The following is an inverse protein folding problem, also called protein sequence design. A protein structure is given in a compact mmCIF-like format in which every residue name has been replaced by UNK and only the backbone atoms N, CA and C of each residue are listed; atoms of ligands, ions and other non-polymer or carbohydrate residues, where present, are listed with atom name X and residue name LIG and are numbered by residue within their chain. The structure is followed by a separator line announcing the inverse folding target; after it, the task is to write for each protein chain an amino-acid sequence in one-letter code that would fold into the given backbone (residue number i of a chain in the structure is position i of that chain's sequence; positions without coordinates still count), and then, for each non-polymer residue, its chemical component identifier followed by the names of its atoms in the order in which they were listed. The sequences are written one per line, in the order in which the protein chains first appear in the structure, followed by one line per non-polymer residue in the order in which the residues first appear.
data_IF_364805148545
#
_entry.id   IF_364805148545
#
_cell.length_a   1.000
_cell.length_b   1.000
_cell.length_c   1.000
_cell.angle_alpha   90.00
_cell.angle_beta   90.00
_cell.angle_gamma   90.00
#
_symmetry.space_group_name_H-M   'P 1'
#
loop_
_entity.id
_entity.type
_entity.pdbx_description
1 polymer ?
#
# COMPACT_ATOMS: atom_id res chain seq x y z
N UNK A 1 -11.79 33.78 15.13
CA UNK A 1 -11.20 32.48 14.81
C UNK A 1 -12.10 31.86 15.86
N UNK A 2 -13.17 30.54 15.30
CA UNK A 2 -14.10 29.84 15.80
C UNK A 2 -13.27 29.15 16.91
N UNK A 3 -13.41 28.63 18.02
CA UNK A 3 -12.69 27.28 18.75
C UNK A 3 -13.13 26.10 18.43
N UNK A 4 -12.10 24.99 17.54
CA UNK A 4 -12.21 23.72 16.99
C UNK A 4 -12.56 23.39 18.28
N UNK A 5 -13.96 22.11 17.61
CA UNK A 5 -14.68 21.03 18.72
C UNK A 5 -13.22 20.02 18.88
N UNK A 6 -13.19 19.82 19.92
CA UNK A 6 -12.33 18.96 20.61
C UNK A 6 -12.67 17.91 19.52
N UNK A 7 -11.48 16.37 19.87
CA UNK A 7 -11.42 15.63 18.54
C UNK A 7 -12.52 14.65 19.47
N UNK A 8 -13.58 14.28 19.26
CA UNK A 8 -14.31 12.84 19.98
C UNK A 8 -13.91 11.68 19.25
N UNK A 9 -14.01 10.44 20.11
CA UNK A 9 -13.77 9.29 19.22
C UNK A 9 -14.87 8.77 19.01
N UNK A 10 -16.09 9.69 18.99
CA UNK A 10 -17.56 8.65 18.18
C UNK A 10 -17.77 9.59 16.70
N UNK A 11 -17.19 9.95 16.25
CA UNK A 11 -17.17 11.12 14.85
C UNK A 11 -15.64 10.63 14.05
N UNK A 12 -16.45 10.78 12.82
CA UNK A 12 -14.97 11.13 11.74
C UNK A 12 -15.62 12.18 11.16
N UNK A 13 -14.39 12.96 10.99
CA UNK A 13 -14.24 14.20 10.43
C UNK A 13 -13.74 14.15 8.77
N UNK A 14 -14.51 14.69 7.86
CA UNK A 14 -14.31 14.42 6.30
C UNK A 14 -14.05 15.86 5.10
N UNK A 15 -13.31 15.89 4.56
CA UNK A 15 -12.96 16.92 3.45
C UNK A 15 -13.45 16.48 2.39
N UNK A 16 -13.82 17.30 1.68
CA UNK A 16 -14.56 16.79 0.30
C UNK A 16 -14.15 18.31 -0.81
N UNK A 17 -13.82 17.85 -1.91
CA UNK A 17 -13.43 19.67 -2.68
C UNK A 17 -14.64 19.43 -3.83
N UNK A 18 -15.12 20.53 -3.49
CA UNK A 18 -15.85 21.38 -4.57
C UNK A 18 -15.63 21.94 -5.91
N UNK A 19 -15.20 21.29 -7.16
CA UNK A 19 -14.87 21.75 -8.44
C UNK A 19 -14.82 22.90 -8.88
N UNK A 20 -16.28 23.38 -8.67
CA UNK A 20 -16.49 24.15 -9.05
C UNK A 20 -16.06 25.93 -8.31
N UNK A 21 -16.24 25.28 -6.90
CA UNK A 21 -16.33 26.91 -6.61
C UNK A 21 -14.28 26.52 -5.66
N UNK A 22 -13.84 25.65 -6.13
CA UNK A 22 -12.45 25.56 -5.73
C UNK A 22 -12.39 25.17 -4.11
N UNK A 23 -13.65 24.97 -3.48
CA UNK A 23 -13.59 25.22 -1.94
C UNK A 23 -13.67 23.58 -1.53
N UNK A 24 -12.51 23.34 -0.05
CA UNK A 24 -12.67 22.33 0.45
C UNK A 24 -13.82 22.69 1.79
N UNK A 25 -14.68 21.92 1.76
CA UNK A 25 -15.74 21.53 2.46
C UNK A 25 -15.53 20.21 3.58
N UNK A 26 -15.66 20.80 5.09
CA UNK A 26 -15.39 20.08 6.38
C UNK A 26 -16.07 19.74 6.78
N UNK A 27 -16.68 18.43 7.21
CA UNK A 27 -18.11 18.24 7.97
C UNK A 27 -17.60 16.83 8.88
N UNK A 28 -18.34 16.66 9.91
CA UNK A 28 -18.25 15.38 10.56
C UNK A 28 -19.23 14.84 10.63
N UNK A 29 -19.43 12.93 10.60
CA UNK A 29 -20.35 12.00 10.68
C UNK A 29 -20.44 11.49 11.94
N UNK A 30 -21.38 10.59 12.47
CA UNK A 30 -21.11 9.50 13.74
C UNK A 30 -19.93 8.34 12.77
N UNK A 31 -18.85 8.11 13.73
CA UNK A 31 -18.56 6.83 13.14
C UNK A 31 -19.00 5.72 13.03
N UNK A 32 -20.04 5.07 14.31
CA UNK A 32 -20.70 3.84 14.28
C UNK A 32 -21.03 4.09 12.80
N UNK A 33 -22.38 4.73 12.12
CA UNK A 33 -22.86 4.82 10.72
C UNK A 33 -21.82 5.25 9.42
N UNK A 34 -20.48 5.70 9.45
CA UNK A 34 -19.83 6.17 9.03
C UNK A 34 -19.24 4.58 8.55
N UNK A 35 -18.84 3.23 9.32
CA UNK A 35 -19.09 2.11 9.06
C UNK A 35 -19.95 1.24 8.59
N UNK A 36 -21.43 1.43 8.49
CA UNK A 36 -22.35 1.06 7.84
C UNK A 36 -22.75 1.15 6.35
N UNK A 37 -22.11 0.62 5.57
CA UNK A 37 -22.47 0.24 3.91
C UNK A 37 -23.86 0.57 3.29
N UNK A 38 -23.55 1.52 2.77
CA UNK A 38 -24.77 1.85 2.40
C UNK A 38 -25.32 3.15 3.21
N UNK A 39 -25.05 3.48 3.94
CA UNK A 39 -25.38 4.32 5.45
C UNK A 39 -25.44 5.52 4.43
N UNK A 40 -26.53 6.42 4.62
CA UNK A 40 -26.73 7.70 4.03
C UNK A 40 -26.94 8.72 5.47
N UNK A 41 -25.66 9.38 5.45
CA UNK A 41 -25.78 10.17 6.51
C UNK A 41 -25.40 11.79 5.87
N UNK A 42 -26.78 12.79 6.65
CA UNK A 42 -27.01 14.32 6.40
C UNK A 42 -25.70 14.69 7.42
N UNK A 43 -24.95 15.91 7.12
CA UNK A 43 -24.11 16.51 7.53
C UNK A 43 -23.85 18.16 7.18
N UNK A 44 -23.65 19.16 8.21
CA UNK A 44 -23.30 20.06 7.38
C UNK A 44 -21.48 21.02 7.16
N UNK A 45 -21.32 21.32 6.18
CA UNK A 45 -19.93 21.64 6.07
C UNK A 45 -19.31 23.04 6.81
N UNK A 46 -18.57 23.27 7.76
CA UNK A 46 -17.91 24.75 7.79
C UNK A 46 -18.14 26.17 7.08
N UNK A 47 -18.61 25.42 5.67
CA UNK A 47 -19.41 26.32 4.57
C UNK A 47 -20.36 26.95 4.78
N UNK A 48 -21.56 26.60 6.17
CA UNK A 48 -22.88 25.87 6.16
C UNK A 48 -23.67 25.58 5.11
N UNK A 49 -22.86 24.63 4.13
CA UNK A 49 -23.83 23.99 3.11
C UNK A 49 -24.33 22.54 3.84
N UNK A 50 -25.38 22.32 3.19
CA UNK A 50 -25.75 20.82 3.50
C UNK A 50 -25.62 19.73 2.50
N UNK A 51 -24.95 18.80 3.23
CA UNK A 51 -24.13 17.32 1.98
C UNK A 51 -24.68 15.77 2.70
N UNK A 52 -25.33 15.10 1.90
CA UNK A 52 -25.50 13.99 2.02
C UNK A 52 -24.09 12.85 1.24
N UNK A 53 -23.67 12.25 2.75
CA UNK A 53 -22.82 10.90 2.53
C UNK A 53 -22.93 9.65 2.55
N UNK A 54 -22.89 9.37 1.35
CA UNK A 54 -23.21 8.04 0.92
C UNK A 54 -22.01 7.01 1.22
N UNK A 55 -22.33 6.25 1.88
CA UNK A 55 -21.23 4.91 2.40
C UNK A 55 -21.18 3.74 1.64
N UNK A 56 -19.75 3.56 0.68
CA UNK A 56 -19.77 2.91 -0.21
C UNK A 56 -19.05 1.41 0.55
N UNK A 57 -17.94 1.69 0.82
CA UNK A 57 -17.54 0.35 1.09
C UNK A 57 -16.65 0.92 2.70
N UNK A 58 -17.67 0.67 3.39
CA UNK A 58 -16.94 0.61 4.87
C UNK A 58 -15.63 -0.29 5.32
N UNK A 59 -14.29 0.48 5.76
CA UNK A 59 -12.98 0.16 6.03
C UNK A 59 -11.93 1.08 6.77
N UNK A 60 -12.92 1.43 7.89
CA UNK A 60 -12.23 1.86 8.90
C UNK A 60 -11.87 3.28 8.47
N UNK A 61 -10.36 3.49 8.27
CA UNK A 61 -9.88 4.96 7.94
C UNK A 61 -9.69 4.66 6.13
N UNK A 62 -9.96 3.77 5.65
CA UNK A 62 -10.05 3.64 4.25
C UNK A 62 -11.35 3.74 3.81
N UNK A 63 -12.07 4.06 4.69
CA UNK A 63 -13.98 3.87 4.03
C UNK A 63 -14.27 4.95 3.08
N UNK A 64 -14.72 4.28 1.51
CA UNK A 64 -14.83 5.23 0.06
C UNK A 64 -16.49 5.83 0.62
N UNK A 65 -16.52 6.68 0.32
CA UNK A 65 -17.83 6.81 0.44
C UNK A 65 -18.26 8.98 -0.96
N UNK A 66 -19.45 8.89 -1.49
CA UNK A 66 -19.76 10.01 -2.06
C UNK A 66 -20.06 11.15 -1.25
N UNK A 67 -19.86 12.37 -1.75
CA UNK A 67 -20.20 13.48 -0.69
C UNK A 67 -21.52 14.53 -2.07
N UNK A 68 -22.54 14.49 -1.56
CA UNK A 68 -23.54 15.44 -2.30
C UNK A 68 -23.86 16.71 -1.77
N UNK A 69 -23.69 17.59 -2.41
CA UNK A 69 -24.41 19.09 -1.76
C UNK A 69 -26.03 18.83 -2.38
N UNK A 70 -26.47 19.27 -1.03
CA UNK A 70 -28.22 18.74 -1.06
C UNK A 70 -28.59 19.92 -1.64
N UNK A 71 -28.58 20.93 -2.08
CA UNK A 71 -29.04 22.20 -2.54
C UNK A 71 -29.20 22.13 -4.28
N UNK A 72 -27.62 21.52 -4.92
CA UNK A 72 -27.43 21.46 -6.07
C UNK A 72 -27.18 20.06 -6.98
N UNK A 73 -27.19 19.06 -5.52
CA UNK A 73 -27.53 17.98 -6.13
C UNK A 73 -25.65 17.28 -6.99
N UNK A 74 -24.67 18.41 -7.04
CA UNK A 74 -23.42 17.79 -7.84
C UNK A 74 -22.73 17.28 -6.68
N UNK A 75 -21.86 16.56 -6.96
CA UNK A 75 -20.64 15.21 -5.85
C UNK A 75 -19.84 16.03 -5.37
N UNK A 76 -19.09 16.16 -4.36
CA UNK A 76 -18.08 16.90 -4.39
C UNK A 76 -16.85 15.44 -3.73
N UNK A 77 -15.80 16.23 -4.72
CA UNK A 77 -14.65 14.69 -4.69
C UNK A 77 -14.13 14.08 -3.00
N UNK A 78 -13.93 13.49 -2.34
CA UNK A 78 -13.11 12.87 -1.15
C UNK A 78 -12.07 13.14 -1.03
N UNK A 79 -11.93 13.70 -0.33
CA UNK A 79 -10.26 14.08 -0.32
C UNK A 79 -9.81 13.26 0.81
N UNK A 80 -9.90 13.50 2.17
CA UNK A 80 -9.30 12.74 3.21
C UNK A 80 -10.07 12.59 4.32
N UNK A 81 -10.25 11.42 5.57
CA UNK A 81 -11.27 11.18 6.45
C UNK A 81 -9.68 11.35 7.74
N UNK A 82 -10.21 12.02 8.58
CA UNK A 82 -9.39 12.64 9.41
C UNK A 82 -10.36 11.63 10.81
N UNK A 83 -9.59 10.16 10.97
CA UNK A 83 -10.79 9.10 11.64
C UNK A 83 -9.99 8.61 13.32
N UNK A 84 -10.63 9.17 14.29
CA UNK A 84 -9.96 8.81 15.43
C UNK A 84 -9.75 7.45 15.92
N UNK A 85 -8.57 6.76 16.33
CA UNK A 85 -8.40 5.62 16.48
C UNK A 85 -8.84 5.67 18.07
N UNK A 86 -9.84 4.66 18.56
CA UNK A 86 -9.68 4.30 20.08
C UNK A 86 -9.38 3.00 20.42
N UNK A 87 -9.20 2.97 21.95
CA UNK A 87 -8.31 1.85 22.32
C UNK A 87 -8.74 1.63 23.62
N UNK A 88 -9.29 0.97 24.16
CA UNK A 88 -10.14 0.94 25.66
C UNK A 88 -10.75 2.36 26.09
N UNK A 89 -11.30 2.71 25.33
CA UNK A 89 -12.57 4.01 25.41
C UNK A 89 -12.32 5.45 25.21
N UNK A 90 -10.32 5.56 25.03
CA UNK A 90 -9.99 6.44 24.63
C UNK A 90 -9.22 6.75 23.16
N UNK A 91 -9.36 8.00 22.94
CA UNK A 91 -8.46 8.38 22.03
C UNK A 91 -7.37 8.21 21.48
N UNK A 92 -6.54 7.29 21.26
CA UNK A 92 -5.29 6.99 21.06
C UNK A 92 -4.23 7.93 20.03
N UNK A 93 -4.90 8.05 19.12
CA UNK A 93 -4.15 8.57 17.77
C UNK A 93 -5.31 9.02 16.58
N UNK A 94 -4.90 10.03 15.72
CA UNK A 94 -6.05 10.30 15.07
C UNK A 94 -5.14 10.32 13.55
N UNK A 95 -5.79 9.10 12.42
CA UNK A 95 -5.41 8.97 11.22
C UNK A 95 -5.93 9.96 10.39
N UNK A 96 -5.10 10.49 9.47
CA UNK A 96 -5.34 11.04 8.30
C UNK A 96 -5.39 10.56 6.88
N UNK A 97 -6.63 10.33 6.35
CA UNK A 97 -6.30 8.64 5.07
C UNK A 97 -7.23 8.80 3.90
N UNK A 98 -6.58 9.26 2.63
CA UNK A 98 -7.27 9.19 1.51
C UNK A 98 -7.75 8.06 0.91
N UNK A 99 -8.91 7.33 1.26
CA UNK A 99 -9.54 6.06 0.89
C UNK A 99 -9.10 5.84 -0.92
N UNK A 100 -9.49 4.47 -1.38
CA UNK A 100 -9.11 4.24 -2.22
C UNK A 100 -10.61 4.62 -2.78
N UNK A 101 -10.87 5.68 -4.22
CA UNK A 101 -11.91 6.15 -4.71
C UNK A 101 -11.82 6.41 -6.08
N UNK A 102 -12.75 5.95 -6.81
CA UNK A 102 -12.62 6.33 -8.50
C UNK A 102 -12.59 7.16 -8.94
N UNK A 103 -13.34 8.74 -8.33
CA UNK A 103 -12.88 9.64 -8.75
C UNK A 103 -11.80 10.01 -8.15
N UNK A 104 -10.63 9.36 -8.05
CA UNK A 104 -9.04 10.03 -7.64
C UNK A 104 -8.28 9.22 -7.93
N UNK A 105 -9.11 8.51 -9.20
CA UNK A 105 -8.04 7.42 -9.70
C UNK A 105 -7.45 8.43 -11.25
N UNK A 106 -6.30 8.26 -11.67
CA UNK A 106 -5.51 8.70 -12.67
C UNK A 106 -4.55 8.10 -12.97
N UNK A 107 -3.72 8.14 -14.00
CA UNK A 107 -2.54 6.97 -14.63
C UNK A 107 -1.09 7.63 -13.83
N UNK A 108 -1.53 9.34 -13.34
CA UNK A 108 -0.14 9.62 -12.73
C UNK A 108 -0.46 9.28 -11.25
N UNK A 109 -1.43 9.14 -10.78
CA UNK A 109 -1.52 8.87 -8.94
C UNK A 109 -1.18 7.04 -8.79
N UNK A 110 -1.62 6.21 -10.21
CA UNK A 110 -0.97 4.86 -10.26
C UNK A 110 0.19 4.77 -10.06
N UNK A 111 1.42 5.95 -11.26
CA UNK A 111 2.20 6.05 -11.44
C UNK A 111 3.00 7.02 -10.39
N UNK A 112 2.81 7.68 -9.58
CA UNK A 112 3.54 8.11 -8.37
C UNK A 112 3.02 6.93 -7.22
N UNK A 113 1.98 6.47 -7.20
CA UNK A 113 2.33 5.15 -6.23
C UNK A 113 3.20 4.09 -6.60
N UNK A 114 2.90 3.01 -7.62
CA UNK A 114 4.15 2.66 -8.20
C UNK A 114 5.86 3.38 -7.64
N UNK A 115 6.23 4.56 -8.50
CA UNK A 115 7.45 5.38 -8.53
C UNK A 115 7.61 5.03 -6.41
N UNK A 116 6.34 5.20 -5.55
CA UNK A 116 6.61 5.36 -4.00
C UNK A 116 6.97 3.93 -3.53
N UNK A 117 6.50 2.63 -4.40
CA UNK A 117 7.25 1.15 -3.81
C UNK A 117 8.14 1.06 -4.12
N UNK A 118 8.58 1.48 -5.84
CA UNK A 118 10.09 1.27 -5.97
C UNK A 118 10.92 2.04 -5.05
N UNK A 119 11.24 3.44 -5.03
CA UNK A 119 11.86 3.88 -4.41
C UNK A 119 12.05 3.38 -3.03
N UNK A 120 11.15 3.03 -1.81
CA UNK A 120 11.04 2.85 -1.05
C UNK A 120 11.45 1.19 -0.73
N UNK A 121 11.71 0.60 -1.85
CA UNK A 121 12.58 -0.87 -1.82
C UNK A 121 14.07 -0.50 -1.93
N UNK A 122 14.10 0.11 -3.11
CA UNK A 122 15.38 0.80 -3.73
C UNK A 122 16.31 1.25 -2.38
N UNK A 123 15.48 2.20 -1.69
CA UNK A 123 15.78 2.86 -0.25
C UNK A 123 16.11 1.90 0.87
N UNK A 124 15.32 1.13 1.13
CA UNK A 124 15.54 -0.08 2.00
C UNK A 124 17.04 -1.24 1.34
N UNK A 125 17.01 -1.10 0.40
CA UNK A 125 18.36 -2.06 -0.33
C UNK A 125 19.84 -1.58 0.05
N UNK A 126 19.13 -0.11 -0.44
CA UNK A 126 20.76 0.66 -0.07
C UNK A 126 21.01 0.73 1.40
N UNK A 127 20.36 0.96 2.10
CA UNK A 127 20.43 0.85 3.96
C UNK A 127 21.14 -0.53 4.49
N UNK A 128 20.47 -1.69 3.71
CA UNK A 128 21.23 -3.05 4.10
C UNK A 128 22.70 -3.00 3.44
N UNK A 129 22.85 -2.38 2.10
CA UNK A 129 24.00 -2.19 1.61
C UNK A 129 25.12 -1.07 2.40
N UNK A 130 24.76 -0.39 2.66
CA UNK A 130 25.53 0.81 3.72
C UNK A 130 26.17 -0.18 4.85
N UNK A 131 25.65 -1.28 5.71
CA UNK A 131 25.52 -1.57 6.40
C UNK A 131 26.07 -3.26 6.14
N UNK A 132 26.73 -3.25 5.08
CA UNK A 132 27.23 -5.03 4.53
C UNK A 132 26.45 -5.63 4.00
N UNK A 133 25.18 -5.74 3.70
CA UNK A 133 23.80 -6.40 3.26
C UNK A 133 23.63 -6.27 1.66
N UNK A 134 24.42 -7.15 0.56
CA UNK A 134 23.72 -6.66 -0.39
C UNK A 134 22.52 -7.59 -1.05
N UNK A 135 21.53 -6.85 -1.71
CA UNK A 135 20.44 -7.49 -1.98
C UNK A 135 20.35 -7.40 -3.63
N UNK A 136 20.35 -8.49 -4.55
CA UNK A 136 20.10 -8.48 -5.63
C UNK A 136 19.12 -7.98 -6.19
N UNK A 137 18.79 -7.43 -7.47
CA UNK A 137 17.69 -6.48 -8.03
C UNK A 137 16.71 -7.28 -8.13
N UNK A 138 16.69 -8.59 -8.75
CA UNK A 138 15.91 -9.63 -8.95
C UNK A 138 15.09 -9.62 -7.99
N UNK A 139 15.45 -9.73 -6.58
CA UNK A 139 15.13 -10.12 -4.93
C UNK A 139 14.15 -8.74 -4.66
N UNK A 140 14.52 -7.80 -5.08
CA UNK A 140 13.93 -6.20 -5.23
C UNK A 140 12.54 -5.78 -5.71
N UNK A 141 12.82 -7.02 -7.76
CA UNK A 141 11.82 -6.85 -8.21
C UNK A 141 10.49 -7.59 -7.54
N UNK A 142 10.99 -9.06 -7.20
CA UNK A 142 10.01 -9.88 -6.70
C UNK A 142 9.15 -9.31 -5.26
N UNK A 143 10.10 -8.10 -4.09
CA UNK A 143 9.39 -7.84 -3.17
C UNK A 143 8.46 -6.46 -3.99
N UNK A 144 8.56 -5.95 -5.12
CA UNK A 144 7.95 -5.38 -5.74
C UNK A 144 6.42 -5.38 -5.97
N UNK A 145 6.42 -6.95 -6.56
CA UNK A 145 5.40 -7.92 -6.77
C UNK A 145 4.32 -8.03 -5.42
N UNK A 146 5.38 -8.63 -4.08
CA UNK A 146 4.48 -9.20 -2.95
C UNK A 146 3.83 -8.05 -2.16
N UNK A 147 4.63 -6.78 -2.35
CA UNK A 147 3.74 -5.69 -1.66
C UNK A 147 2.28 -5.42 -2.15
N UNK A 148 1.81 -5.88 -3.76
CA UNK A 148 0.68 -5.41 -4.39
C UNK A 148 -0.12 -7.03 -3.36
N UNK A 149 0.41 -8.21 -3.89
CA UNK A 149 0.09 -9.20 -3.70
C UNK A 149 -0.28 -9.52 -2.33
N UNK A 150 0.13 -9.01 -1.30
CA UNK A 150 -0.07 -8.60 0.00
C UNK A 150 -1.73 -7.98 0.53
N UNK A 151 -2.52 -7.09 -0.12
CA UNK A 151 -2.98 -6.26 -0.17
C UNK A 151 -3.98 -6.66 -1.34
N UNK A 152 -3.70 -7.41 -2.11
CA UNK A 152 -5.04 -8.36 -3.05
C UNK A 152 -6.05 -8.39 -2.14
N UNK A 153 -7.05 -8.53 -2.20
CA UNK A 153 -8.20 -9.41 -1.66
C UNK A 153 -8.71 -10.53 -2.47
N UNK A 154 -8.09 -11.58 -1.79
CA UNK A 154 -8.72 -12.85 -2.26
C UNK A 154 -10.15 -12.95 -3.07
N UNK A 155 -11.36 -12.10 -2.96
CA UNK A 155 -12.66 -12.64 -2.98
C UNK A 155 -12.51 -11.42 -4.36
N UNK A 156 -12.14 -10.29 -4.35
CA UNK A 156 -11.82 -9.12 -5.27
C UNK A 156 -11.11 -9.79 -6.59
N UNK A 157 -10.11 -10.22 -6.73
CA UNK A 157 -9.56 -11.31 -7.54
C UNK A 157 -10.42 -12.29 -8.10
N UNK A 158 -11.19 -12.94 -7.60
CA UNK A 158 -12.01 -13.99 -8.01
C UNK A 158 -13.19 -13.42 -8.83
N UNK A 159 -13.86 -12.47 -8.05
CA UNK A 159 -15.04 -11.44 -8.66
C UNK A 159 -15.05 -10.47 -9.78
N UNK A 160 -13.89 -9.86 -9.68
CA UNK A 160 -13.50 -8.33 -10.24
C UNK A 160 -12.72 -8.64 -11.21
N UNK A 161 -13.05 -7.49 -12.22
CA UNK A 161 -11.84 -7.21 -13.37
C UNK A 161 -10.91 -6.70 -12.60
N UNK A 162 -9.17 -8.22 -12.98
CA UNK A 162 -8.07 -7.32 -11.78
C UNK A 162 -7.56 -6.19 -12.00
N UNK A 163 -7.70 -5.33 -13.88
CA UNK A 163 -7.46 -4.00 -13.96
C UNK A 163 -7.94 -3.26 -13.43
N UNK A 164 -8.73 -3.51 -12.29
CA UNK A 164 -9.00 -2.46 -11.46
C UNK A 164 -8.38 -2.54 -9.97
N UNK A 165 -8.28 -3.61 -9.53
CA UNK A 165 -7.32 -3.97 -8.78
C UNK A 165 -6.47 -3.95 -7.97
N UNK A 166 -5.27 -3.41 -8.81
CA UNK A 166 -3.77 -2.76 -9.17
C UNK A 166 -4.17 -1.61 -8.71
N UNK A 167 -4.63 -0.31 -9.73
CA UNK A 167 -4.89 0.73 -9.73
C UNK A 167 -5.45 1.17 -8.42
N UNK A 168 -6.10 0.46 -7.68
CA UNK A 168 -6.93 0.44 -6.40
C UNK A 168 -5.72 0.77 -5.51
N UNK A 169 -4.89 -0.41 -4.93
CA UNK A 169 -3.64 -0.71 -3.88
C UNK A 169 -2.65 1.11 -4.72
N UNK A 170 -2.27 0.80 -5.73
CA UNK A 170 -1.21 1.83 -5.98
C UNK A 170 -1.49 3.24 -5.74
N UNK A 171 -2.65 3.56 -6.20
CA UNK A 171 -3.56 4.70 -5.72
C UNK A 171 -3.23 4.77 -3.86
N UNK A 172 -3.48 4.02 -3.38
CA UNK A 172 -3.42 4.24 -1.42
C UNK A 172 -1.70 4.40 -1.33
N UNK A 173 -0.51 4.09 -2.16
CA UNK A 173 0.53 4.23 -2.01
C UNK A 173 0.73 5.73 -2.68
N UNK A 174 0.29 6.07 -3.59
CA UNK A 174 0.43 7.48 -3.65
C UNK A 174 -0.30 8.27 -3.04
N UNK A 175 -1.50 8.42 -2.30
CA UNK A 175 -2.04 9.23 -1.62
C UNK A 175 -2.18 9.79 0.00
N UNK A 176 -1.29 8.02 0.41
CA UNK A 176 -1.20 7.95 2.17
C UNK A 176 0.57 7.85 2.15
N UNK A 177 1.04 7.58 1.10
CA UNK A 177 2.37 7.39 1.38
C UNK A 177 2.88 6.30 2.54
N UNK A 178 3.73 6.95 3.47
CA UNK A 178 4.35 5.92 4.69
C UNK A 178 3.45 6.37 5.66
N UNK A 179 1.52 6.43 5.60
CA UNK A 179 0.61 6.06 6.45
C UNK A 179 0.27 4.81 5.48
N UNK A 180 0.28 4.64 4.62
CA UNK A 180 -0.26 3.24 3.72
C UNK A 180 -0.85 2.20 4.29
N UNK A 181 -1.82 1.43 4.37
CA UNK A 181 -2.11 0.27 5.26
C UNK A 181 -1.32 0.23 6.67
N UNK A 182 -0.79 1.01 7.24
CA UNK A 182 -0.04 1.30 8.47
C UNK A 182 -1.33 0.45 9.60
N UNK A 183 -2.58 0.42 9.38
CA UNK A 183 -3.65 0.38 10.31
C UNK A 183 -4.08 -1.65 9.68
N UNK A 184 -3.78 -2.18 8.96
CA UNK A 184 -3.85 -3.27 8.34
C UNK A 184 -3.26 -4.40 9.20
N UNK A 185 -3.93 -5.18 9.32
CA UNK A 185 -3.92 -6.19 10.05
C UNK A 185 -4.70 -7.74 10.09
N UNK A 186 -3.45 -8.80 9.75
CA UNK A 186 -4.41 -10.04 9.58
C UNK A 186 -4.85 -10.82 10.61
N UNK A 187 -6.14 -11.67 10.53
CA UNK A 187 -6.22 -12.78 12.32
C UNK A 187 -4.78 -13.29 13.05
N UNK A 188 -4.11 -13.39 11.85
CA UNK A 188 -2.61 -14.04 12.18
C UNK A 188 -1.63 -13.00 13.17
N UNK A 189 -1.86 -11.91 12.87
CA UNK A 189 -1.61 -10.52 13.64
C UNK A 189 -0.09 -10.44 12.22
N UNK A 190 -0.56 -9.96 11.05
CA UNK A 190 0.66 -9.99 10.35
C UNK A 190 0.00 -8.42 9.91
N UNK A 191 1.18 -7.46 9.66
CA UNK A 191 1.16 -6.01 10.18
C UNK A 191 1.47 -5.13 8.72
N UNK A 192 0.76 -4.47 8.31
CA UNK A 192 1.57 -3.27 7.66
C UNK A 192 1.91 -3.18 6.18
N UNK A 193 2.34 -2.96 5.49
CA UNK A 193 2.50 -2.85 3.47
C UNK A 193 3.35 -4.07 3.70
N UNK A 194 3.95 -5.01 4.24
CA UNK A 194 4.21 -6.27 3.63
C UNK A 194 3.98 -7.45 4.53
N UNK A 195 2.54 -7.06 5.15
CA UNK A 195 1.70 -8.12 5.90
C UNK A 195 2.79 -9.52 6.62
N UNK A 196 3.96 -9.10 7.45
CA UNK A 196 4.90 -10.11 8.31
C UNK A 196 4.53 -10.04 9.31
N UNK A 197 4.29 -11.74 9.75
CA UNK A 197 3.97 -12.08 11.29
C UNK A 197 4.87 -11.29 12.50
N UNK A 198 4.42 -11.04 13.70
CA UNK A 198 5.48 -11.12 14.52
C UNK A 198 6.73 -11.84 14.82
N UNK A 199 6.35 -13.40 14.21
CA UNK A 199 7.49 -14.29 14.94
C UNK A 199 8.41 -14.33 13.58
N UNK A 200 7.82 -13.91 12.68
CA UNK A 200 9.03 -13.74 11.44
C UNK A 200 9.36 -12.92 11.68
N UNK A 201 9.33 -11.61 12.21
CA UNK A 201 9.87 -10.94 12.41
C UNK A 201 11.16 -10.46 13.42
N UNK A 202 10.89 -10.90 14.74
CA UNK A 202 11.84 -11.51 15.11
C UNK A 202 12.51 -12.55 15.09
N UNK A 203 12.51 -13.26 14.11
CA UNK A 203 13.05 -14.31 13.55
C UNK A 203 14.53 -13.67 12.82
N UNK A 204 14.32 -12.71 11.71
CA UNK A 204 14.40 -11.73 11.38
C UNK A 204 15.83 -11.13 11.69
N UNK A 205 15.29 -10.38 13.22
CA UNK A 205 15.78 -9.51 13.95
C UNK A 205 17.24 -10.02 14.55
N UNK A 206 16.91 -11.53 14.78
CA UNK A 206 17.87 -12.19 15.67
C UNK A 206 19.01 -12.76 15.05
N UNK A 207 18.68 -13.06 13.76
CA UNK A 207 19.58 -13.56 12.43
C UNK A 207 20.31 -12.30 11.61
N UNK A 208 19.81 -11.03 12.10
CA UNK A 208 20.54 -9.70 11.01
C UNK A 208 20.73 -8.52 12.84
N UNK A 209 21.38 -8.82 13.39
CA UNK A 209 21.35 -7.77 14.72
C UNK A 209 22.65 -6.87 14.70
N UNK A 210 22.62 -6.92 13.47
CA UNK A 210 24.16 -5.60 12.55
C UNK A 210 22.98 -4.82 11.66
N UNK A 211 21.16 -4.90 11.92
CA UNK A 211 21.10 -4.15 11.27
C UNK A 211 19.70 -3.87 12.50
N UNK A 212 19.38 -2.27 12.55
CA UNK A 212 18.88 -0.93 13.31
C UNK A 212 17.23 -1.86 13.25
N UNK A 213 16.58 -2.83 13.62
CA UNK A 213 15.42 -2.83 13.10
C UNK A 213 14.57 -2.52 14.19
N UNK A 214 13.29 -1.83 14.04
CA UNK A 214 12.62 -1.71 15.52
C UNK A 214 12.57 -3.15 16.46
N UNK A 215 12.16 -2.68 17.89
CA UNK A 215 12.13 -3.53 18.59
C UNK A 215 10.90 -4.00 18.93
N UNK A 216 9.84 -2.81 18.79
CA UNK A 216 8.49 -3.13 18.65
C UNK A 216 7.84 -3.55 17.57
N UNK A 217 7.43 -4.59 17.22
CA UNK A 217 7.20 -5.07 16.29
C UNK A 217 5.65 -4.27 15.25
N UNK A 218 4.85 -3.61 16.49
CA UNK A 218 3.83 -2.60 15.81
C UNK A 218 4.47 -1.79 15.06
N UNK A 219 5.23 -1.01 15.49
CA UNK A 219 5.95 0.44 14.89
C UNK A 219 6.99 -0.09 14.51
N UNK A 220 7.86 -1.32 13.91
CA UNK A 220 8.28 -1.42 12.92
C UNK A 220 7.57 -2.02 11.56
N UNK A 221 6.20 -2.61 12.14
CA UNK A 221 5.67 -2.86 10.82
C UNK A 221 4.37 -1.74 10.10
N UNK A 222 4.45 -0.63 11.00
CA UNK A 222 3.96 0.71 10.89
C UNK A 222 4.74 1.57 9.81
N UNK A 223 6.23 1.12 9.76
CA UNK A 223 7.03 2.14 9.39
C UNK A 223 7.75 1.43 8.23
N UNK A 224 6.96 1.80 6.98
CA UNK A 224 7.67 1.25 5.54
C UNK A 224 9.17 1.04 5.29
N UNK A 225 10.62 2.08 5.66
CA UNK A 225 11.11 1.63 5.70
C UNK A 225 11.83 0.59 6.63
N UNK A 226 11.68 0.55 7.96
CA UNK A 226 11.69 -1.04 9.13
C UNK A 226 11.54 -2.17 7.96
N UNK A 227 10.06 -2.32 7.84
CA UNK A 227 9.24 -3.24 7.27
C UNK A 227 9.69 -3.60 5.87
N UNK A 228 10.44 -2.40 4.85
CA UNK A 228 11.03 -2.74 3.85
C UNK A 228 12.17 -3.99 4.06
N UNK A 229 13.22 -3.17 5.01
CA UNK A 229 14.87 -3.78 5.41
C UNK A 229 14.56 -5.02 5.66
N UNK A 230 13.30 -5.31 7.00
CA UNK A 230 12.70 -6.64 7.09
C UNK A 230 12.55 -7.41 5.97
N UNK A 231 11.61 -6.97 5.15
CA UNK A 231 11.01 -7.92 4.08
C UNK A 231 12.22 -8.80 2.92
N UNK A 232 13.18 -7.52 2.38
CA UNK A 232 14.29 -7.88 1.97
C UNK A 232 15.01 -8.62 2.27
N UNK A 233 15.64 -8.70 3.99
CA UNK A 233 16.47 -9.21 4.67
C UNK A 233 15.37 -11.30 4.14
N UNK A 234 14.46 -11.27 5.19
CA UNK A 234 13.61 -12.43 4.70
C UNK A 234 13.59 -13.18 3.87
N UNK A 235 13.40 -12.46 2.41
CA UNK A 235 13.66 -12.77 0.87
C UNK A 235 14.83 -13.26 0.59
N UNK A 236 16.07 -12.58 0.87
CA UNK A 236 17.28 -12.96 0.74
C UNK A 236 17.96 -14.32 1.50
N UNK A 237 17.52 -14.13 2.83
CA UNK A 237 18.07 -15.77 3.62
C UNK A 237 16.55 -16.91 2.80
N UNK A 238 15.58 -16.41 2.51
CA UNK A 238 14.87 -17.47 2.31
C UNK A 238 15.47 -18.15 0.19
N UNK A 239 16.10 -17.11 -0.28
CA UNK A 239 16.95 -17.64 -1.38
C UNK A 239 18.00 -18.33 -0.68
N UNK A 240 18.70 -17.95 0.04
CA UNK A 240 20.23 -18.17 0.52
C UNK A 240 19.88 -19.77 1.10
N UNK A 241 18.88 -20.04 1.13
CA UNK A 241 18.63 -21.64 2.10
C UNK A 241 17.78 -22.18 0.58
N UNK A 242 16.98 -21.90 0.05
CA UNK A 242 16.48 -22.74 -1.04
C UNK A 242 17.36 -22.84 -2.38
N UNK A 243 18.73 -21.86 -2.48
CA UNK A 243 19.35 -21.96 -3.83
C UNK A 243 19.94 -23.31 -3.32
N UNK A 244 20.69 -23.70 -2.31
CA UNK A 244 21.29 -25.23 -1.72
C UNK A 244 20.60 -26.20 -1.94
N UNK A 245 19.34 -26.54 -2.26
CA UNK A 245 18.51 -27.50 -1.83
C UNK A 245 19.27 -28.09 -3.69
N UNK A 246 18.86 -29.31 -3.53
CA UNK A 246 19.08 -30.10 -4.80
C UNK A 246 17.74 -30.32 -5.70
N UNK A 247 16.49 -30.30 -5.07
CA UNK A 247 15.37 -30.31 -5.53
C UNK A 247 15.37 -28.67 -6.14
N UNK A 248 15.24 -27.92 -5.49
CA UNK A 248 15.39 -26.48 -6.19
C UNK A 248 16.44 -26.64 -7.15
N UNK A 249 17.01 -26.91 -7.19
CA UNK A 249 18.52 -26.37 -8.45
C UNK A 249 17.88 -27.64 -9.96
N UNK A 250 17.52 -28.61 -9.66
CA UNK A 250 16.75 -29.25 -10.09
C UNK A 250 15.57 -28.88 -10.55
N UNK A 251 14.44 -27.88 -9.80
CA UNK A 251 13.71 -27.92 -10.87
C UNK A 251 13.90 -26.45 -11.12
N UNK A 252 14.53 -25.78 -10.84
CA UNK A 252 14.81 -24.61 -12.01
C UNK A 252 15.54 -24.87 -13.35
N UNK A 253 16.55 -25.66 -13.42
CA UNK A 253 17.16 -26.20 -14.84
C UNK A 253 16.49 -26.50 -15.35
N UNK A 254 15.51 -27.94 -15.15
CA UNK A 254 14.50 -28.30 -16.29
C UNK A 254 12.83 -27.40 -15.78
N UNK A 255 12.90 -26.28 -15.95
CA UNK A 255 11.98 -25.51 -15.87
C UNK A 255 10.59 -25.94 -15.21
N UNK A 256 10.80 -26.77 -13.67
CA UNK A 256 9.95 -26.66 -13.36
C UNK A 256 9.13 -25.77 -12.36
N UNK A 257 10.03 -24.79 -11.88
CA UNK A 257 9.57 -23.80 -11.56
C UNK A 257 10.52 -22.63 -11.33
N UNK A 258 10.10 -21.28 -11.02
CA UNK A 258 10.86 -20.02 -11.17
C UNK A 258 11.59 -19.63 -9.97
N UNK A 259 12.48 -18.85 -9.83
CA UNK A 259 13.10 -18.08 -8.64
C UNK A 259 11.59 -17.43 -7.92
N UNK A 260 11.08 -16.57 -8.81
CA UNK A 260 9.93 -15.44 -8.35
C UNK A 260 8.67 -16.41 -7.46
N UNK A 261 8.90 -17.25 -8.26
CA UNK A 261 7.52 -18.70 -7.91
C UNK A 261 7.71 -19.16 -6.60
N UNK A 262 9.14 -19.58 -6.32
CA UNK A 262 9.82 -20.67 -5.18
C UNK A 262 9.69 -19.23 -3.95
N UNK A 263 10.17 -17.81 -4.18
CA UNK A 263 10.02 -16.94 -3.40
C UNK A 263 8.95 -16.45 -2.82
N UNK A 264 7.71 -16.01 -3.87
CA UNK A 264 6.36 -16.15 -3.57
C UNK A 264 6.01 -17.00 -2.43
N UNK A 265 5.91 -18.37 -2.83
CA UNK A 265 5.00 -19.08 -2.18
C UNK A 265 6.29 -19.37 -0.82
N UNK A 266 7.21 -19.32 -0.57
CA UNK A 266 7.94 -19.40 0.58
C UNK A 266 8.17 -17.84 1.38
N UNK A 267 7.45 -17.13 0.59
CA UNK A 267 7.33 -16.02 1.48
C UNK A 267 5.52 -15.73 2.26
N UNK A 268 4.95 -16.48 1.45
CA UNK A 268 3.33 -16.68 1.88
C UNK A 268 2.95 -18.15 2.95
N UNK A 269 3.99 -19.25 2.84
CA UNK A 269 3.87 -20.45 3.34
C UNK A 269 5.47 -20.28 3.91
N UNK A 270 5.48 -21.64 4.66
CA UNK A 270 6.85 -21.75 5.22
C UNK A 270 7.85 -22.95 4.22
N UNK A 271 9.09 -22.12 3.70
CA UNK A 271 10.46 -22.10 2.55
C UNK A 271 10.90 -23.27 2.72
N UNK A 272 11.27 -23.51 4.30
CA UNK A 272 11.53 -25.26 4.08
C UNK A 272 11.27 -26.49 3.81
N UNK A 273 9.60 -26.34 3.55
CA UNK A 273 8.62 -27.26 2.63
C UNK A 273 8.91 -27.45 1.01
N UNK A 274 9.16 -26.47 0.76
CA UNK A 274 9.25 -26.04 -1.02
C UNK A 274 9.97 -27.15 -1.24
N UNK A 275 11.61 -27.63 -1.10
CA UNK A 275 12.46 -28.82 -1.58
C UNK A 275 10.85 -30.21 -1.21
N UNK A 276 10.66 -30.25 -0.82
CA UNK A 276 9.64 -31.73 -0.37
C UNK A 276 8.52 -31.86 -1.61
N UNK A 277 8.28 -29.90 -1.47
CA UNK A 277 6.95 -30.34 -2.45
C UNK A 277 7.43 -30.48 -4.30
N UNK A 278 8.79 -30.18 -4.57
CA UNK A 278 9.07 -30.24 -5.57
C UNK A 278 9.43 -31.47 -5.79
N UNK A 279 9.92 -32.37 -4.55
CA UNK A 279 10.60 -33.51 -4.84
C UNK A 279 9.84 -34.62 -4.94
N UNK A 280 8.85 -34.32 -4.24
CA UNK A 280 7.07 -35.10 -4.58
C UNK A 280 6.21 -35.30 -5.39
N UNK A 281 5.61 -34.14 -6.24
CA UNK A 281 5.66 -33.42 -7.09
C UNK A 281 5.91 -32.91 -8.75
N UNK A 282 7.34 -32.83 -8.11
CA UNK A 282 7.21 -32.67 -9.68
C UNK A 282 7.04 -31.65 -10.58
N UNK A 283 6.61 -31.91 -11.92
CA UNK A 283 5.87 -30.40 -12.63
C UNK A 283 4.31 -30.18 -11.46
N UNK A 284 4.30 -31.44 -10.66
CA UNK A 284 2.55 -31.18 -10.05
C UNK A 284 2.65 -30.54 -9.04
N UNK A 285 4.10 -29.59 -8.31
CA UNK A 285 4.21 -29.31 -6.79
C UNK A 285 3.46 -28.15 -6.33
N UNK A 286 2.87 -27.58 -7.13
CA UNK A 286 1.80 -26.54 -7.17
C UNK A 286 0.56 -26.93 -6.50
N UNK A 287 0.37 -28.42 -6.58
CA UNK A 287 -0.89 -28.88 -5.94
C UNK A 287 -0.55 -29.54 -4.47
N UNK A 288 0.59 -29.25 -4.44
CA UNK A 288 0.85 -30.16 -2.67
C UNK A 288 1.07 -29.41 -1.59
N UNK A 289 0.92 -27.57 -2.29
CA UNK A 289 1.36 -26.82 -1.57
C UNK A 289 -0.16 -26.12 -0.52
N UNK A 290 -0.10 -25.44 0.44
CA UNK A 290 -1.38 -25.14 0.97
C UNK A 290 -2.18 -23.74 -0.01
N UNK A 291 -3.60 -24.38 0.10
CA UNK A 291 -4.58 -23.66 -1.29
C UNK A 291 -4.51 -22.46 -1.09
N UNK A 292 -4.21 -21.23 0.22
CA UNK A 292 -3.95 -20.47 0.20
C UNK A 292 -2.70 -20.05 -0.46
N UNK A 293 -1.37 -20.56 -0.67
CA UNK A 293 -0.29 -20.22 -1.28
C UNK A 293 -0.44 -20.47 -2.64
N UNK A 294 -1.42 -21.22 -3.23
CA UNK A 294 -1.61 -22.04 -4.46
C UNK A 294 -2.33 -20.14 -5.11
N UNK A 295 -3.31 -19.67 -4.47
CA UNK A 295 -4.09 -18.21 -4.40
C UNK A 295 -3.47 -17.29 -4.59
N UNK A 296 -2.16 -17.11 -3.87
CA UNK A 296 -1.10 -16.48 -3.51
C UNK A 296 -0.68 -16.33 -4.75
N UNK A 297 0.15 -17.39 -4.92
CA UNK A 297 0.83 -17.58 -7.00
C UNK A 297 -0.13 -17.32 -7.92
N UNK A 298 -1.37 -17.47 -8.02
CA UNK A 298 -1.78 -16.75 -9.21
C UNK A 298 -2.24 -15.08 -9.06
N UNK A 299 -2.21 -14.85 -7.84
CA UNK A 299 -2.38 -13.26 -7.92
C UNK A 299 -1.00 -12.79 -7.87
N UNK A 300 0.11 -13.41 -7.63
CA UNK A 300 1.70 -12.85 -8.38
C UNK A 300 2.28 -12.71 -9.33
N UNK A 301 1.30 -13.86 -10.30
CA UNK A 301 1.80 -14.33 -11.61
C UNK A 301 0.38 -13.14 -12.40
N UNK A 302 -0.67 -12.64 -11.97
CA UNK A 302 -1.13 -11.76 -12.23
C UNK A 302 -1.10 -10.29 -12.04
N UNK A 303 -0.32 -10.32 -11.04
CA UNK A 303 0.67 -8.86 -11.02
C UNK A 303 1.57 -8.57 -11.78
N UNK A 304 2.18 -9.57 -11.74
CA UNK A 304 3.43 -9.67 -12.74
C UNK A 304 3.30 -8.96 -13.89
N UNK A 305 2.08 -10.04 -14.84
CA UNK A 305 1.38 -9.88 -16.16
C UNK A 305 0.89 -8.66 -15.99
N UNK A 306 0.28 -7.61 -15.36
CA UNK A 306 -0.82 -6.37 -15.43
C UNK A 306 0.05 -4.76 -14.76
N UNK A 307 1.24 -5.22 -14.21
CA UNK A 307 1.61 -4.16 -13.60
C UNK A 307 3.23 -3.73 -13.41
N UNK A 308 3.30 -2.81 -14.56
CA UNK A 308 4.95 -2.78 -14.91
C UNK A 308 6.00 -1.80 -13.95
N UNK A 309 6.43 -2.57 -12.90
CA UNK A 309 6.80 -1.71 -11.93
C UNK A 309 8.41 -0.32 -12.81
N UNK A 310 8.65 0.54 -12.53
CA UNK A 310 9.43 1.38 -13.08
C UNK A 310 10.90 0.63 -13.09
N UNK A 311 11.15 -0.02 -12.23
CA UNK A 311 12.33 -0.77 -12.33
C UNK A 311 12.15 -1.58 -13.39
N UNK A 312 11.37 -2.11 -14.12
CA UNK A 312 11.12 -2.86 -15.82
C UNK A 312 10.79 -2.22 -16.65
N UNK A 313 10.15 -0.97 -16.17
CA UNK A 313 10.09 0.74 -17.57
C UNK A 313 11.33 0.54 -17.98
N UNK A 314 12.53 1.09 -16.92
CA UNK A 314 13.83 1.31 -17.45
C UNK A 314 14.80 0.60 -17.75
N UNK A 315 14.31 -0.86 -17.67
CA UNK A 315 15.15 -1.63 -18.62
C UNK A 315 14.31 -2.06 -19.77
N UNK A 316 12.91 -1.37 -20.12
CA UNK A 316 12.35 -1.94 -21.51
C UNK A 316 12.68 -0.20 -22.29
N UNK A 317 13.03 0.88 -21.49
CA UNK A 317 13.28 1.53 -22.50
C UNK A 317 14.63 1.72 -22.54
N UNK A 318 15.47 1.66 -21.58
CA UNK A 318 17.03 1.10 -21.86
C UNK A 318 17.14 -0.09 -23.33
N UNK A 319 16.32 -0.99 -23.51
CA UNK A 319 15.83 -1.84 -24.73
C UNK A 319 15.22 -0.82 -25.91
N UNK A 320 15.06 -0.37 -25.83
CA UNK A 320 14.09 0.28 -26.94
C UNK A 320 14.78 1.30 -27.47
N UNK A 321 15.61 2.45 -26.28
CA UNK A 321 16.45 3.43 -26.50
C UNK A 321 17.94 3.06 -27.27
N UNK A 322 17.96 1.61 -26.98
CA UNK A 322 19.27 1.23 -28.06
C UNK A 322 18.50 0.98 -29.46
N UNK A 323 17.53 1.07 -29.97
CA UNK A 323 16.67 0.97 -31.14
C UNK A 323 16.21 2.30 -31.86
N UNK A 324 15.84 3.48 -31.04
CA UNK A 324 15.73 4.84 -31.84
C UNK A 324 16.05 5.77 -31.16
N UNK A 325 16.83 6.80 -31.85
CA UNK A 325 17.42 8.17 -30.34
C UNK A 325 16.36 9.48 -31.08
N UNK A 326 15.53 9.68 -30.37
CA UNK A 326 15.00 11.24 -30.94
C UNK A 326 14.49 11.91 -30.08
N UNK A 327 14.85 13.20 -29.63
CA UNK A 327 15.47 14.16 -28.47
C UNK A 327 13.99 14.15 -27.84
N UNK A 328 13.71 14.72 -26.65
CA UNK A 328 12.41 15.41 -25.94
C UNK A 328 12.09 16.40 -26.23
N UNK A 329 10.37 16.28 -26.11
CA UNK A 329 9.50 17.80 -26.32
C UNK A 329 9.20 17.91 -24.66
N UNK A 330 9.40 19.38 -24.21
CA UNK A 330 8.66 19.60 -23.31
C UNK A 330 7.33 19.75 -23.19
N UNK A 331 7.05 19.13 -21.91
CA UNK A 331 5.58 18.35 -21.64
C UNK A 331 4.76 19.77 -20.26
N UNK A 332 3.71 20.64 -21.12
CA UNK A 332 2.78 21.15 -20.05
C UNK A 332 2.31 20.81 -18.80
N UNK A 333 2.23 20.82 -17.85
CA UNK A 333 1.98 20.88 -16.64
C UNK A 333 0.46 20.79 -16.63
N UNK A 334 0.22 19.21 -16.35
CA UNK A 334 -1.32 19.06 -15.65
C UNK A 334 -1.97 19.43 -14.35
N UNK A 335 -3.30 19.91 -14.56
CA UNK A 335 -4.07 20.43 -13.40
C UNK A 335 -3.77 19.66 -12.15
N UNK A 336 -3.88 17.89 -12.19
CA UNK A 336 -3.87 17.24 -10.99
C UNK A 336 -2.30 17.41 -10.48
N UNK A 337 -1.28 17.53 -11.28
CA UNK A 337 0.07 17.70 -10.61
C UNK A 337 0.06 19.15 -10.06
N UNK A 338 -0.56 20.56 -10.53
CA UNK A 338 -0.46 21.67 -9.58
C UNK A 338 -1.49 21.23 -8.34
N UNK A 339 -2.61 20.43 -8.25
CA UNK A 339 -3.44 20.23 -7.28
C UNK A 339 -2.62 19.08 -6.40
N UNK A 340 -1.52 18.35 -6.51
CA UNK A 340 -0.97 17.72 -5.58
C UNK A 340 0.18 18.32 -5.17
N UNK A 341 1.48 19.08 -5.71
CA UNK A 341 1.96 19.54 -5.70
C UNK A 341 1.10 20.78 -4.54
N UNK A 342 0.06 21.92 -4.80
CA UNK A 342 -0.49 22.55 -3.81
C UNK A 342 -0.74 21.74 -2.48
N UNK A 343 -1.44 20.52 -2.77
CA UNK A 343 -1.69 19.76 -1.45
C UNK A 343 -0.89 19.82 -0.79
N UNK A 344 0.02 18.95 -1.17
CA UNK A 344 1.91 18.85 -0.81
C UNK A 344 2.07 19.80 -0.14
N UNK A 345 2.10 20.95 -0.73
CA UNK A 345 3.02 22.18 -0.20
C UNK A 345 1.86 22.64 0.82
N UNK A 346 0.38 22.88 0.42
CA UNK A 346 -0.50 23.35 1.41
C UNK A 346 -0.86 22.55 2.45
N UNK A 347 -0.48 21.27 2.96
CA UNK A 347 0.02 20.52 3.82
C UNK A 347 1.02 20.45 4.69
N UNK A 348 1.71 20.41 3.93
CA UNK A 348 3.42 20.84 4.55
C UNK A 348 3.54 22.25 4.95
N UNK A 349 3.01 22.88 4.03
CA UNK A 349 3.36 24.50 4.83
C UNK A 349 1.95 25.30 5.70
N UNK A 350 0.95 24.85 5.28
CA UNK A 350 -0.34 25.33 6.42
C UNK A 350 -0.63 24.24 7.61
N UNK A 351 0.00 22.79 7.30
CA UNK A 351 -0.14 21.98 8.38
C UNK A 351 0.98 22.13 9.02
N UNK A 352 2.37 22.71 8.78
CA UNK A 352 3.59 23.06 9.59
C UNK A 352 3.20 24.20 9.99
N UNK A 353 2.79 25.40 9.63
CA UNK A 353 2.53 26.58 10.13
C UNK A 353 1.22 26.72 11.08
N UNK A 354 0.30 25.38 10.91
CA UNK A 354 -0.92 25.48 11.75
C UNK A 354 -0.18 24.46 13.35
N UNK A 355 0.77 23.28 13.08
CA UNK A 355 1.47 22.64 13.94
C UNK A 355 2.37 23.50 15.01
N UNK A 356 3.21 24.63 14.08
CA UNK A 356 4.31 25.75 14.79
C UNK A 356 3.24 26.22 15.38
N UNK A 357 2.11 27.16 15.30
CA UNK A 357 0.93 27.91 15.90
C UNK A 357 0.45 27.15 17.16
N UNK A 358 0.65 25.61 17.20
CA UNK A 358 -0.37 24.58 17.66
C UNK A 358 1.31 24.41 19.49
N UNK A 359 2.19 24.60 19.24
CA UNK A 359 2.88 24.37 20.49
C UNK A 359 3.25 25.24 21.04
N UNK A 360 2.49 26.25 21.50
CA UNK A 360 2.78 26.93 22.20
C UNK A 360 1.46 27.29 23.31
#
# INVERSE_FOLDING_TARGET
MRSRAALTGTSVTLAAFDQETSQINIFSVPKDSFLIKGAKLAATTQLSRSVLVHVISPNGVNTAVTVTDVATGRQFLPLVVQYPIVKSGAVTETAYYTSAHPALLSAEIISAGNSYVTTMLETAAERLADKGVSISRDIINIAEHLVLVEHTDHRRFLNEDRSKIYPDILSLYALNQGDTFRYSVSSAGAGGMIQMIPRTYEGIRQQHPGIDLATDFVSGMRNHANALEAMLLYINDTWSYLQKQDEVQNALRNGIASKPELLAAGYNSNPMRLPLYLRDGGAGWRTLIPAETQMYLAIYSSVDSNVQFKSQAVQAVAAEDSLTRTSPTVAEQNPVTVLMSWIGDELETRGRAILSSIAR
#
